data_IF_610854831357
#
_entry.id   IF_610854831357
#
_cell.length_a   1.000
_cell.length_b   1.000
_cell.length_c   1.000
_cell.angle_alpha   90.00
_cell.angle_beta   90.00
_cell.angle_gamma   90.00
#
_symmetry.space_group_name_H-M   'P 1'
#
loop_
_entity.id
_entity.type
_entity.pdbx_description
1 polymer ?
#
# COMPACT_ATOMS: atom_id res chain seq x y z
N UNK A 1 -3.45 1.35 25.08
CA UNK A 1 -3.42 2.60 24.07
C UNK A 1 -2.05 2.29 22.91
N UNK A 2 -2.55 2.38 22.04
CA UNK A 2 -1.07 2.26 21.04
C UNK A 2 -0.24 3.45 20.77
N UNK A 3 0.58 3.61 21.28
CA UNK A 3 2.11 4.35 20.77
C UNK A 3 2.98 4.44 20.00
N UNK A 4 3.25 5.68 19.54
CA UNK A 4 3.91 5.55 18.12
C UNK A 4 6.28 5.29 19.06
N UNK A 5 6.74 4.18 18.40
CA UNK A 5 8.11 3.80 19.02
C UNK A 5 8.87 5.48 19.38
N UNK A 6 9.31 5.34 20.63
CA UNK A 6 9.97 6.13 20.88
C UNK A 6 11.14 7.02 19.69
N UNK A 7 11.72 5.65 18.56
CA UNK A 7 12.68 5.85 17.97
C UNK A 7 12.31 7.27 16.89
N UNK A 8 10.97 7.44 16.31
CA UNK A 8 10.18 7.89 15.90
C UNK A 8 10.72 9.53 16.18
N UNK A 9 10.68 9.71 17.59
CA UNK A 9 11.25 11.36 17.88
C UNK A 9 12.74 11.02 17.72
N UNK A 10 13.22 10.66 17.60
CA UNK A 10 15.23 10.57 17.82
C UNK A 10 16.02 10.31 16.27
N UNK A 11 14.76 10.01 15.38
CA UNK A 11 15.39 10.01 14.30
C UNK A 11 15.47 11.14 13.08
N UNK A 12 15.17 12.66 13.86
CA UNK A 12 15.53 14.20 12.99
C UNK A 12 14.28 14.01 12.08
N UNK A 13 13.50 13.27 11.69
CA UNK A 13 12.73 13.42 10.40
C UNK A 13 11.50 14.21 10.55
N UNK A 14 10.62 14.78 9.57
CA UNK A 14 9.60 15.33 10.11
C UNK A 14 8.06 14.67 10.44
N UNK A 15 7.12 14.71 11.26
CA UNK A 15 6.51 14.03 11.72
C UNK A 15 5.33 14.63 11.34
N UNK A 16 4.41 14.16 10.87
CA UNK A 16 2.90 14.79 11.28
C UNK A 16 1.53 13.78 11.93
N UNK A 17 1.28 14.41 12.74
CA UNK A 17 0.33 13.27 13.56
C UNK A 17 -1.04 13.85 12.90
N UNK A 18 -1.97 12.70 12.57
CA UNK A 18 -3.46 12.81 11.92
C UNK A 18 -4.29 12.19 13.51
N UNK A 19 -5.27 13.10 13.62
CA UNK A 19 -6.00 12.61 14.93
C UNK A 19 -5.29 12.07 15.47
N UNK A 20 -6.13 10.89 16.15
CA UNK A 20 -5.12 9.95 16.66
C UNK A 20 -3.33 10.10 17.33
N UNK A 21 -2.92 10.41 15.34
CA UNK A 21 -1.70 10.38 15.32
C UNK A 21 -0.89 12.14 16.46
N UNK A 22 -2.01 12.94 16.83
CA UNK A 22 -1.39 14.04 17.00
C UNK A 22 -2.02 14.17 18.36
N UNK A 23 -3.18 13.22 18.78
CA UNK A 23 -3.08 13.00 20.46
C UNK A 23 -1.72 12.30 21.05
N UNK A 24 -1.65 11.57 20.11
CA UNK A 24 -0.24 10.43 20.34
C UNK A 24 0.96 11.47 20.59
N UNK A 25 1.23 11.99 19.74
CA UNK A 25 2.42 12.95 19.59
C UNK A 25 2.61 13.34 20.77
N UNK A 26 1.30 14.48 21.27
CA UNK A 26 1.53 15.47 22.37
C UNK A 26 1.66 14.43 23.66
N UNK A 27 1.03 12.95 23.74
CA UNK A 27 0.95 12.14 25.37
C UNK A 27 2.53 12.07 25.38
N UNK A 28 3.37 11.85 24.14
CA UNK A 28 4.60 11.43 24.32
C UNK A 28 5.31 12.62 24.53
N UNK A 29 5.51 13.94 23.83
CA UNK A 29 5.90 14.90 24.47
C UNK A 29 5.43 15.30 25.35
N UNK A 30 5.08 14.74 25.91
CA UNK A 30 4.67 15.60 27.47
C UNK A 30 3.39 16.97 27.53
N UNK A 31 2.91 16.76 26.93
CA UNK A 31 1.25 17.89 26.78
C UNK A 31 0.08 16.40 26.91
N UNK A 32 -0.78 17.17 27.14
CA UNK A 32 -2.22 16.50 27.89
C UNK A 32 -3.78 16.33 26.44
N UNK A 33 -4.17 14.88 26.48
CA UNK A 33 -5.23 14.64 26.20
C UNK A 33 -6.08 14.67 27.38
N UNK A 34 -7.34 14.97 26.72
CA UNK A 34 -9.01 14.67 27.44
C UNK A 34 -10.07 14.34 26.74
N UNK A 35 -11.23 13.25 27.66
CA UNK A 35 -11.87 13.01 27.02
C UNK A 35 -13.06 13.95 27.80
N UNK A 36 -13.91 14.72 26.62
CA UNK A 36 -14.86 15.57 27.12
C UNK A 36 -16.04 15.39 26.81
N UNK A 37 -16.56 14.37 26.41
CA UNK A 37 -17.87 13.42 26.40
C UNK A 37 -18.72 14.73 24.96
N UNK A 38 -18.19 15.82 24.67
CA UNK A 38 -18.34 16.38 23.43
C UNK A 38 -17.88 15.45 21.99
N UNK A 39 -18.07 15.11 21.11
CA UNK A 39 -18.17 14.55 20.27
C UNK A 39 -18.38 15.13 19.20
N UNK A 40 -17.26 15.39 17.96
CA UNK A 40 -17.06 16.04 16.68
C UNK A 40 -16.85 14.89 15.86
N UNK A 41 -18.17 15.09 14.79
CA UNK A 41 -18.20 13.74 13.88
C UNK A 41 -18.18 14.75 12.58
N UNK A 42 -17.82 14.52 11.35
CA UNK A 42 -18.52 14.87 9.79
C UNK A 42 -17.64 16.35 9.67
N UNK A 43 -18.36 17.27 9.21
CA UNK A 43 -18.08 18.42 8.54
C UNK A 43 -17.66 19.43 9.46
N UNK A 44 -16.45 19.73 9.71
CA UNK A 44 -16.16 21.21 10.84
C UNK A 44 -16.07 22.23 9.98
N UNK A 45 -15.60 22.95 10.72
CA UNK A 45 -14.69 24.54 10.17
C UNK A 45 -13.39 24.65 11.33
N UNK A 46 -12.52 25.00 10.49
CA UNK A 46 -11.07 25.08 11.38
C UNK A 46 -11.19 26.79 11.18
N UNK A 47 -11.02 27.29 12.14
CA UNK A 47 -10.16 28.94 12.09
C UNK A 47 -8.60 29.02 12.15
N UNK A 48 -7.76 29.55 10.94
CA UNK A 48 -5.97 29.45 10.42
C UNK A 48 -5.80 30.56 11.86
N UNK A 49 -4.81 30.11 12.88
CA UNK A 49 -4.83 31.81 13.82
C UNK A 49 -3.43 31.90 13.90
N UNK A 50 -2.48 30.96 12.96
CA UNK A 50 -0.99 31.42 13.13
C UNK A 50 -0.57 30.70 11.80
N UNK A 51 0.60 31.42 11.22
CA UNK A 51 1.29 30.60 10.15
C UNK A 51 1.77 28.92 10.46
N UNK A 52 2.10 28.25 9.28
CA UNK A 52 3.10 27.47 9.77
C UNK A 52 3.61 26.70 8.52
N UNK A 53 5.29 25.90 8.66
CA UNK A 53 5.48 25.63 7.06
C UNK A 53 4.35 24.22 6.36
N UNK A 54 3.64 23.81 7.30
CA UNK A 54 2.44 22.68 7.17
C UNK A 54 1.57 23.46 5.91
N UNK A 55 1.41 24.71 6.22
CA UNK A 55 0.12 25.75 5.42
C UNK A 55 0.34 26.88 4.40
N UNK A 56 2.15 26.78 4.06
CA UNK A 56 2.37 27.43 3.23
C UNK A 56 1.82 27.03 1.68
N UNK A 57 1.50 27.78 1.36
CA UNK A 57 0.95 28.14 -0.25
C UNK A 57 -0.58 27.19 -0.07
N UNK A 58 -1.40 26.90 0.47
CA UNK A 58 -2.67 26.35 0.99
C UNK A 58 -3.50 27.19 1.90
N UNK A 59 -3.14 27.32 3.25
CA UNK A 59 -4.01 27.96 3.71
C UNK A 59 -3.17 29.83 4.22
N UNK A 60 -3.85 30.77 4.70
CA UNK A 60 -3.38 32.08 5.28
C UNK A 60 -4.09 32.04 6.60
N UNK A 61 -3.01 32.93 7.66
CA UNK A 61 -3.53 33.42 8.63
C UNK A 61 -4.85 34.06 9.07
N UNK A 62 -6.31 33.44 9.10
CA UNK A 62 -7.48 34.53 9.39
C UNK A 62 -8.47 33.48 8.10
N UNK A 63 -7.78 32.44 7.37
CA UNK A 63 -8.81 32.00 6.53
C UNK A 63 -9.79 31.16 7.59
N UNK A 64 -10.74 30.37 7.17
CA UNK A 64 -12.19 29.59 7.66
C UNK A 64 -11.81 28.24 6.65
N UNK A 65 -11.63 27.54 6.88
CA UNK A 65 -11.41 26.00 6.55
C UNK A 65 -12.46 25.31 6.84
N UNK A 66 -13.10 24.46 5.30
CA UNK A 66 -13.76 23.29 5.65
C UNK A 66 -12.48 22.16 5.99
N UNK A 67 -13.32 21.03 6.98
CA UNK A 67 -12.36 19.37 7.34
C UNK A 67 -13.36 18.63 7.66
N UNK A 68 -12.87 17.72 7.83
CA UNK A 68 -13.79 16.39 8.42
C UNK A 68 -13.21 15.97 9.64
N UNK A 69 -14.07 16.33 10.74
CA UNK A 69 -13.67 15.63 12.38
C UNK A 69 -14.44 14.29 12.03
N UNK A 70 -13.09 13.56 13.04
CA UNK A 70 -13.90 12.07 13.79
C UNK A 70 -13.34 12.29 15.09
N UNK A 71 -13.41 12.45 15.84
CA UNK A 71 -12.86 12.11 17.29
C UNK A 71 -13.84 12.47 18.62
N UNK A 72 -13.93 12.16 19.78
CA UNK A 72 -14.68 12.44 21.14
C UNK A 72 -13.63 13.01 21.72
N UNK A 73 -12.22 13.08 22.01
CA UNK A 73 -11.42 13.40 22.81
C UNK A 73 -10.06 14.38 22.11
N UNK A 74 -9.94 15.38 23.11
CA UNK A 74 -8.79 16.35 21.94
C UNK A 74 -7.56 16.83 23.25
N UNK A 75 -6.78 17.65 22.12
CA UNK A 75 -5.60 17.93 22.99
C UNK A 75 -5.96 18.94 23.75
N UNK A 76 -5.75 18.96 25.12
CA UNK A 76 -5.83 19.89 26.52
C UNK A 76 -4.64 20.99 26.57
N UNK A 77 -3.64 20.41 26.68
CA UNK A 77 -2.02 21.19 26.74
C UNK A 77 -1.04 20.63 25.72
N UNK A 78 -0.30 22.13 25.13
CA UNK A 78 0.53 21.90 24.07
C UNK A 78 1.83 20.67 24.95
N UNK A 79 2.58 20.57 24.66
CA UNK A 79 3.93 20.35 24.85
C UNK A 79 4.78 21.64 24.26
N UNK A 80 6.26 21.49 25.41
CA UNK A 80 6.84 22.67 24.70
C UNK A 80 7.63 22.74 23.39
N UNK A 81 7.33 23.79 22.66
CA UNK A 81 7.71 23.82 21.67
C UNK A 81 6.69 23.96 20.41
N UNK A 82 5.62 23.49 20.94
CA UNK A 82 4.43 23.62 19.73
C UNK A 82 3.79 24.99 20.14
N UNK A 83 2.73 25.31 19.25
CA UNK A 83 1.54 26.54 19.20
C UNK A 83 0.37 25.59 18.57
N UNK A 84 -0.46 26.41 18.54
CA UNK A 84 -1.93 26.28 18.20
C UNK A 84 -1.72 26.86 16.98
N UNK A 85 -2.20 26.27 15.97
CA UNK A 85 -2.10 27.18 14.13
C UNK A 85 -3.42 27.11 13.60
N UNK A 86 -4.19 26.29 14.14
CA UNK A 86 -5.84 26.26 13.72
C UNK A 86 -6.46 25.97 15.30
N UNK A 87 -7.92 26.07 15.17
CA UNK A 87 -8.83 26.06 15.78
C UNK A 87 -9.72 25.13 15.29
N UNK A 88 -11.01 25.36 16.07
CA UNK A 88 -12.13 24.71 15.79
C UNK A 88 -13.28 24.69 16.99
N UNK A 89 -14.47 25.16 17.10
CA UNK A 89 -15.91 24.81 18.10
C UNK A 89 -15.09 23.86 18.76
N UNK A 90 -14.90 22.69 18.76
CA UNK A 90 -15.04 21.12 19.21
C UNK A 90 -13.07 20.92 20.02
N UNK A 91 -12.02 21.56 19.12
CA UNK A 91 -10.75 21.48 19.36
C UNK A 91 -10.12 22.61 19.43
N UNK A 92 -9.75 22.93 20.22
CA UNK A 92 -8.83 24.69 20.56
C UNK A 92 -7.51 24.32 20.35
N UNK A 93 -6.85 22.98 19.55
CA UNK A 93 -6.14 22.39 19.30
C UNK A 93 -6.16 21.74 17.81
N UNK A 94 -7.19 21.92 16.88
CA UNK A 94 -7.10 21.73 15.59
C UNK A 94 -6.12 21.38 14.78
N UNK A 95 -5.17 22.41 15.29
CA UNK A 95 -3.88 22.22 14.00
C UNK A 95 -2.68 22.57 15.17
N UNK A 96 -1.72 21.97 15.52
CA UNK A 96 -0.59 22.22 16.48
C UNK A 96 0.91 22.55 15.53
N UNK A 97 1.78 22.81 15.43
CA UNK A 97 2.99 22.99 14.81
C UNK A 97 4.80 23.26 15.96
N UNK A 98 5.30 22.48 15.30
CA UNK A 98 7.24 23.17 15.90
C UNK A 98 7.53 22.85 14.93
N UNK A 99 7.62 23.61 14.31
CA UNK A 99 8.71 24.49 12.90
C UNK A 99 10.04 23.86 12.88
N UNK A 100 10.61 24.02 14.49
CA UNK A 100 12.09 23.90 14.69
C UNK A 100 12.81 22.62 14.51
N UNK A 101 11.37 21.58 15.34
CA UNK A 101 11.85 19.89 14.71
C UNK A 101 10.76 19.35 13.69
N UNK A 102 10.07 20.36 13.01
CA UNK A 102 9.20 20.02 11.79
C UNK A 102 8.31 19.03 12.34
N UNK A 103 7.74 19.34 13.32
CA UNK A 103 6.65 18.50 13.71
C UNK A 103 5.33 19.12 13.96
N UNK A 104 4.15 18.37 13.37
CA UNK A 104 3.02 18.78 12.91
C UNK A 104 1.74 17.97 13.31
N UNK A 105 0.88 18.54 13.97
CA UNK A 105 -0.10 17.60 14.57
C UNK A 105 -1.66 18.18 13.71
N UNK A 106 -2.89 17.45 13.19
CA UNK A 106 -4.09 17.84 12.84
C UNK A 106 -4.69 17.30 13.59
N UNK A 107 -5.98 17.64 13.70
CA UNK A 107 -7.14 16.85 14.48
C UNK A 107 -8.27 16.15 13.51
N UNK A 108 -7.96 16.82 12.51
CA UNK A 108 -8.82 16.35 11.39
C UNK A 108 -8.71 15.46 10.20
N UNK A 109 -8.93 14.79 9.56
CA UNK A 109 -8.56 13.86 8.82
C UNK A 109 -8.39 14.74 7.13
N UNK A 110 -7.19 14.94 6.82
CA UNK A 110 -6.91 15.51 5.45
C UNK A 110 -6.97 14.40 4.55
N UNK A 111 -6.57 13.04 4.60
CA UNK A 111 -6.93 11.73 3.70
C UNK A 111 -8.14 12.01 3.15
N UNK A 112 -9.09 12.48 3.73
CA UNK A 112 -10.39 12.07 3.04
C UNK A 112 -11.11 13.36 2.09
N UNK A 113 -11.83 13.31 1.39
CA UNK A 113 -12.34 13.75 0.26
C UNK A 113 -13.33 14.66 0.50
N UNK A 114 -13.64 14.72 2.15
CA UNK A 114 -14.91 15.86 2.80
C UNK A 114 -13.84 16.96 3.72
N UNK A 115 -12.43 16.81 3.30
CA UNK A 115 -11.46 18.03 3.60
C UNK A 115 -10.79 18.19 2.25
N UNK A 116 -11.28 19.33 1.43
CA UNK A 116 -10.96 19.65 0.70
C UNK A 116 -9.74 20.21 0.23
N UNK A 117 -8.51 20.84 1.02
CA UNK A 117 -7.42 20.89 1.25
C UNK A 117 -6.50 19.91 1.14
N UNK A 118 -7.17 18.77 1.90
CA UNK A 118 -6.31 17.72 2.31
C UNK A 118 -5.15 17.33 1.49
N UNK A 119 -5.24 17.37 0.30
CA UNK A 119 -3.96 16.65 -0.40
C UNK A 119 -3.41 17.70 -0.37
N UNK A 120 -3.63 18.75 -0.67
CA UNK A 120 -2.35 20.29 -0.92
C UNK A 120 -1.96 20.38 0.41
N UNK A 121 -2.34 20.22 1.46
CA UNK A 121 -1.96 20.15 2.97
C UNK A 121 -0.76 18.40 3.32
N UNK A 122 -0.85 17.41 2.82
CA UNK A 122 -0.43 16.40 2.38
C UNK A 122 0.74 16.65 1.63
N UNK A 123 0.66 17.02 0.62
CA UNK A 123 1.51 17.52 0.14
C UNK A 123 3.11 18.81 0.06
N UNK A 124 2.15 19.70 0.87
CA UNK A 124 3.06 20.74 1.59
C UNK A 124 3.87 19.95 2.55
N UNK A 125 3.31 18.94 3.79
CA UNK A 125 4.32 18.38 4.20
C UNK A 125 4.63 17.45 3.55
N UNK A 126 4.73 16.90 2.74
CA UNK A 126 5.46 15.30 1.87
C UNK A 126 6.97 16.26 1.62
N UNK A 127 6.65 17.44 0.48
CA UNK A 127 7.39 17.96 -0.51
C UNK A 127 8.15 19.23 0.06
N UNK A 128 7.46 19.97 0.38
CA UNK A 128 7.85 21.12 1.05
C UNK A 128 8.76 21.41 2.94
N UNK A 129 8.14 20.51 3.70
CA UNK A 129 8.22 20.29 5.12
C UNK A 129 9.48 19.10 4.99
N UNK A 130 9.24 17.37 4.28
CA UNK A 130 9.91 16.99 4.03
C UNK A 130 11.03 16.83 3.23
N UNK A 131 10.93 17.36 2.26
CA UNK A 131 11.73 17.57 1.31
C UNK A 131 11.56 16.13 0.30
N UNK A 132 11.05 15.13 0.26
CA UNK A 132 10.36 14.43 -0.67
C UNK A 132 10.24 14.60 -1.88
N UNK A 133 11.20 14.18 -3.16
CA UNK A 133 11.74 14.23 -4.35
C UNK A 133 10.30 14.51 -5.13
N UNK A 134 9.32 13.02 -4.80
CA UNK A 134 8.39 13.37 -5.87
C UNK A 134 8.49 11.85 -6.51
N UNK A 135 9.92 11.23 -6.72
CA UNK A 135 10.81 10.55 -7.53
C UNK A 135 10.05 8.84 -7.67
N UNK A 136 9.60 8.36 -6.40
CA UNK A 136 9.04 7.75 -6.09
C UNK A 136 7.16 7.28 -7.19
N UNK A 137 7.43 6.64 -8.40
CA UNK A 137 6.68 6.35 -9.38
C UNK A 137 6.35 5.15 -9.49
N UNK A 138 5.03 4.67 -10.49
CA UNK A 138 5.14 3.01 -10.85
C UNK A 138 6.79 3.20 -11.88
N UNK A 139 6.61 4.04 -12.50
CA UNK A 139 7.95 3.45 -13.68
C UNK A 139 9.47 3.30 -13.14
N UNK A 140 9.62 4.19 -12.13
CA UNK A 140 10.69 4.00 -11.58
C UNK A 140 10.45 2.81 -10.05
N UNK A 141 9.42 2.75 -9.84
CA UNK A 141 9.92 1.53 -8.75
C UNK A 141 9.58 -0.06 -9.68
N UNK A 142 8.88 -0.35 -10.47
CA UNK A 142 8.91 -0.96 -11.72
C UNK A 142 10.49 -1.25 -12.39
N UNK A 143 11.32 0.21 -12.50
CA UNK A 143 12.78 -0.38 -12.77
C UNK A 143 13.30 -0.99 -11.79
N UNK A 144 13.23 -0.10 -10.60
CA UNK A 144 14.14 -0.62 -9.52
C UNK A 144 14.15 -2.18 -9.30
N UNK A 145 12.39 -2.84 -9.36
CA UNK A 145 11.96 -3.93 -9.18
C UNK A 145 12.86 -5.05 -10.45
N UNK A 146 13.13 -5.06 -11.65
CA UNK A 146 13.38 -5.67 -12.36
C UNK A 146 15.27 -5.64 -12.75
N UNK A 147 15.61 -4.48 -11.99
CA UNK A 147 17.02 -4.24 -11.59
C UNK A 147 17.47 -5.38 -10.50
N UNK A 148 16.81 -5.43 -9.24
CA UNK A 148 16.50 -6.42 -8.57
C UNK A 148 16.32 -7.69 -8.69
N UNK A 149 15.67 -8.01 -9.52
CA UNK A 149 15.03 -9.30 -10.20
C UNK A 149 16.65 -9.62 -11.21
N UNK A 150 16.89 -8.84 -11.86
CA UNK A 150 18.64 -9.20 -12.58
C UNK A 150 19.46 -9.84 -11.68
N UNK A 151 19.13 -9.21 -10.32
CA UNK A 151 20.67 -9.11 -9.59
C UNK A 151 20.94 -10.38 -9.04
N UNK A 152 18.89 -10.65 -8.41
CA UNK A 152 18.79 -12.28 -7.84
C UNK A 152 19.10 -13.14 -8.49
N UNK A 153 19.07 -13.37 -9.88
CA UNK A 153 18.32 -14.29 -10.75
C UNK A 153 20.13 -14.35 -11.33
N UNK A 154 20.75 -13.60 -11.65
CA UNK A 154 21.89 -13.52 -12.05
C UNK A 154 21.97 -14.50 -13.54
N UNK A 155 22.67 -15.44 -14.20
CA UNK A 155 22.74 -16.17 -15.09
C UNK A 155 21.69 -16.98 -14.99
N UNK A 156 21.46 -17.75 -13.68
CA UNK A 156 19.83 -18.15 -13.66
C UNK A 156 18.75 -18.58 -14.85
N UNK A 157 18.15 -19.52 -14.19
CA UNK A 157 16.21 -19.51 -15.34
C UNK A 157 15.73 -19.58 -14.48
N UNK A 158 14.36 -18.98 -14.41
CA UNK A 158 12.78 -19.10 -13.92
C UNK A 158 12.11 -19.97 -14.23
N UNK A 159 11.31 -20.87 -13.32
CA UNK A 159 9.72 -21.43 -13.67
C UNK A 159 9.26 -19.96 -13.13
N UNK A 160 8.09 -19.77 -13.74
CA UNK A 160 6.77 -18.94 -13.28
C UNK A 160 5.44 -19.84 -13.13
N UNK A 161 4.49 -19.96 -12.06
CA UNK A 161 3.19 -20.33 -12.36
C UNK A 161 2.50 -19.40 -12.97
N UNK A 162 1.69 -19.68 -13.88
CA UNK A 162 0.54 -18.70 -13.79
C UNK A 162 -0.50 -19.30 -13.57
N UNK A 163 -1.45 -18.49 -12.95
CA UNK A 163 -2.73 -18.70 -12.39
C UNK A 163 -4.10 -18.62 -13.61
N UNK A 164 -3.55 -17.27 -14.47
CA UNK A 164 -4.32 -16.37 -15.29
C UNK A 164 -4.64 -14.87 -14.29
N UNK A 165 -4.40 -14.68 -13.38
CA UNK A 165 -4.82 -13.79 -12.18
C UNK A 165 -3.44 -12.56 -12.46
N UNK A 166 -4.07 -11.72 -12.18
CA UNK A 166 -3.30 -10.33 -12.49
C UNK A 166 -1.79 -10.27 -11.71
N UNK A 167 -1.92 -10.88 -10.32
CA UNK A 167 -0.62 -11.01 -9.37
C UNK A 167 0.26 -11.99 -10.24
N UNK A 168 -0.10 -12.70 -10.87
CA UNK A 168 1.08 -13.78 -11.69
C UNK A 168 1.21 -13.34 -12.83
N UNK A 169 0.64 -12.27 -13.28
CA UNK A 169 0.66 -11.90 -14.89
C UNK A 169 2.00 -11.14 -14.25
N UNK A 170 1.64 -9.98 -13.64
CA UNK A 170 2.11 -9.01 -13.40
C UNK A 170 3.80 -9.51 -13.01
N UNK A 171 4.36 -10.61 -11.92
CA UNK A 171 5.54 -10.85 -11.71
C UNK A 171 5.62 -11.56 -13.07
N UNK A 172 5.08 -12.36 -13.78
CA UNK A 172 6.14 -12.66 -15.12
C UNK A 172 6.76 -11.90 -15.89
N UNK A 173 5.60 -11.03 -16.13
CA UNK A 173 5.74 -9.84 -16.84
C UNK A 173 7.14 -8.88 -16.45
N UNK A 174 7.25 -8.89 -15.18
CA UNK A 174 8.50 -8.00 -14.65
C UNK A 174 10.08 -9.27 -15.03
N UNK A 175 9.43 -10.14 -14.23
CA UNK A 175 10.87 -11.60 -14.80
C UNK A 175 11.06 -11.26 -16.19
N UNK A 176 10.27 -11.47 -17.05
CA UNK A 176 10.59 -11.63 -18.48
C UNK A 176 11.70 -10.14 -18.70
N UNK A 177 11.16 -8.91 -18.65
CA UNK A 177 11.53 -8.03 -18.81
C UNK A 177 12.94 -7.87 -18.52
N UNK A 178 13.30 -9.07 -17.10
CA UNK A 178 14.04 -8.82 -16.56
C UNK A 178 15.30 -10.01 -17.00
N UNK A 179 15.13 -11.09 -17.46
CA UNK A 179 15.58 -11.85 -17.67
C UNK A 179 15.45 -12.59 -19.08
N UNK A 180 14.43 -12.37 -19.81
CA UNK A 180 13.83 -12.46 -21.26
C UNK A 180 13.58 -13.71 -21.30
N UNK A 181 14.02 -14.99 -22.14
CA UNK A 181 13.47 -15.97 -22.38
C UNK A 181 14.26 -16.95 -21.91
N UNK A 182 15.04 -16.59 -20.51
CA UNK A 182 15.19 -17.55 -19.47
C UNK A 182 14.25 -17.35 -18.51
N UNK A 183 12.67 -16.98 -18.44
CA UNK A 183 12.11 -17.30 -18.18
C UNK A 183 11.04 -18.48 -19.23
N UNK A 184 10.32 -19.43 -17.84
CA UNK A 184 9.10 -20.19 -18.56
C UNK A 184 8.74 -19.92 -17.36
N UNK A 185 6.81 -19.46 -18.25
CA UNK A 185 6.35 -20.00 -17.94
C UNK A 185 5.31 -21.13 -17.66
N UNK A 186 4.72 -21.73 -16.64
CA UNK A 186 3.65 -22.72 -16.71
C UNK A 186 2.09 -22.52 -16.40
N UNK A 187 1.44 -22.66 -17.31
CA UNK A 187 -0.03 -22.59 -16.78
C UNK A 187 -0.93 -23.79 -17.06
N UNK A 188 -1.61 -23.93 -16.06
CA UNK A 188 -2.57 -25.28 -15.85
C UNK A 188 -3.63 -24.80 -15.70
N UNK A 189 -4.52 -25.34 -16.33
CA UNK A 189 -5.83 -25.50 -17.31
C UNK A 189 -6.36 -26.64 -16.25
N UNK A 190 -7.48 -26.22 -15.62
CA UNK A 190 -8.06 -26.92 -13.98
C UNK A 190 -9.08 -27.57 -14.71
N UNK A 191 -9.50 -27.12 -16.18
CA UNK A 191 -11.33 -27.44 -16.62
C UNK A 191 -12.07 -26.50 -15.48
N UNK A 192 -11.92 -25.73 -14.29
CA UNK A 192 -12.97 -24.85 -13.36
C UNK A 192 -12.63 -23.43 -13.97
N UNK A 193 -11.89 -23.06 -15.03
CA UNK A 193 -11.46 -21.63 -15.22
C UNK A 193 -12.87 -21.08 -16.24
N UNK A 194 -12.58 -19.72 -16.22
CA UNK A 194 -13.79 -19.34 -16.58
C UNK A 194 -13.97 -19.46 -18.58
N UNK A 195 -14.92 -19.46 -19.19
CA UNK A 195 -14.62 -19.48 -20.41
C UNK A 195 -14.10 -19.05 -21.34
N UNK A 196 -13.21 -19.23 -21.96
CA UNK A 196 -11.90 -18.42 -22.91
C UNK A 196 -11.12 -18.35 -21.85
N UNK A 197 -10.35 -17.83 -21.00
CA UNK A 197 -9.58 -17.84 -19.94
C UNK A 197 -8.18 -18.30 -20.48
N UNK A 198 -8.30 -19.86 -20.73
CA UNK A 198 -7.37 -20.46 -21.14
C UNK A 198 -6.75 -19.72 -22.44
N UNK A 199 -7.20 -19.24 -22.74
CA UNK A 199 -7.14 -18.64 -24.60
C UNK A 199 -6.24 -16.89 -24.17
N UNK A 200 -7.24 -16.68 -23.35
CA UNK A 200 -6.62 -15.19 -22.90
C UNK A 200 -5.26 -15.13 -22.44
N UNK A 201 -4.84 -16.37 -21.75
CA UNK A 201 -3.56 -16.30 -21.01
C UNK A 201 -2.37 -17.29 -22.15
N UNK A 202 -2.84 -17.65 -23.23
CA UNK A 202 -1.96 -18.14 -24.16
C UNK A 202 -1.69 -16.85 -24.81
N UNK A 203 -2.32 -16.06 -25.47
CA UNK A 203 -2.48 -15.16 -26.42
C UNK A 203 -1.33 -14.29 -25.71
N UNK A 204 -1.91 -13.96 -24.48
CA UNK A 204 -1.08 -12.75 -23.79
C UNK A 204 0.27 -13.01 -23.83
N UNK A 205 0.55 -14.30 -23.15
CA UNK A 205 1.92 -14.88 -23.36
C UNK A 205 3.11 -14.88 -24.32
N UNK A 206 2.16 -15.90 -25.14
CA UNK A 206 2.65 -16.12 -26.56
C UNK A 206 2.89 -15.18 -27.32
N UNK A 207 1.97 -14.38 -27.38
CA UNK A 207 1.82 -13.02 -28.54
C UNK A 207 2.21 -11.71 -28.28
N UNK A 208 2.05 -11.53 -26.85
CA UNK A 208 2.65 -10.01 -26.60
C UNK A 208 3.75 -10.22 -26.00
N UNK A 209 4.10 -11.18 -25.02
CA UNK A 209 5.03 -11.10 -24.19
C UNK A 209 6.41 -12.21 -24.71
N UNK A 210 6.02 -12.61 -26.05
CA UNK A 210 7.16 -13.84 -26.44
C UNK A 210 7.84 -14.55 -25.31
N UNK A 211 7.04 -14.78 -24.88
CA UNK A 211 7.42 -15.41 -23.20
C UNK A 211 7.26 -17.41 -23.76
N UNK A 212 8.39 -18.20 -22.95
CA UNK A 212 8.17 -19.76 -23.26
C UNK A 212 7.22 -19.92 -22.27
N UNK A 213 5.68 -20.40 -22.69
CA UNK A 213 4.80 -20.50 -22.36
C UNK A 213 4.17 -22.09 -22.38
N UNK A 214 4.73 -23.39 -21.18
CA UNK A 214 4.14 -24.46 -21.64
C UNK A 214 2.65 -24.26 -20.83
N UNK A 215 1.42 -24.72 -21.55
CA UNK A 215 0.02 -24.82 -21.22
C UNK A 215 -0.02 -26.71 -21.11
N UNK A 216 -0.72 -26.68 -19.72
CA UNK A 216 -0.81 -28.27 -19.30
C UNK A 216 -2.69 -28.38 -18.78
N UNK A 217 -2.94 -29.02 -20.02
CA UNK A 217 -4.64 -29.38 -19.94
C UNK A 217 -4.19 -30.63 -18.73
N UNK A 218 -4.83 -30.46 -17.72
CA UNK A 218 -5.36 -31.27 -16.30
C UNK A 218 -6.18 -31.61 -16.25
N UNK A 219 -7.37 -30.67 -17.08
CA UNK A 219 -9.07 -30.92 -16.36
C UNK A 219 -9.63 -32.16 -15.91
N UNK A 220 -9.18 -32.79 -16.75
CA UNK A 220 -9.68 -34.75 -16.63
C UNK A 220 -9.20 -34.58 -14.85
N UNK A 221 -7.74 -34.58 -14.82
CA UNK A 221 -7.11 -35.17 -13.42
C UNK A 221 -8.28 -34.55 -12.10
N UNK A 222 -8.23 -33.66 -12.50
CA UNK A 222 -9.10 -32.19 -11.43
C UNK A 222 -10.27 -32.67 -11.32
N UNK A 223 -11.52 -32.45 -12.37
CA UNK A 223 -12.34 -33.34 -11.91
C UNK A 223 -12.86 -34.88 -11.64
N UNK A 224 -11.69 -35.25 -11.88
CA UNK A 224 -11.60 -36.89 -11.85
C UNK A 224 -11.45 -36.87 -9.48
N UNK A 225 -10.53 -35.82 -8.96
CA UNK A 225 -10.29 -36.10 -7.64
C UNK A 225 -11.66 -35.01 -7.27
N UNK A 226 -12.35 -34.59 -7.64
CA UNK A 226 -13.45 -33.10 -7.26
C UNK A 226 -14.71 -33.85 -7.13
N UNK A 227 -14.62 -35.50 -8.17
CA UNK A 227 -15.90 -35.70 -8.30
C UNK A 227 -16.87 -36.54 -6.62
N UNK A 228 -17.65 -35.86 -6.56
CA UNK A 228 -18.16 -36.15 -5.18
C UNK A 228 -18.15 -35.79 -4.05
N UNK A 229 -17.38 -34.48 -4.47
CA UNK A 229 -16.93 -33.59 -2.99
C UNK A 229 -17.90 -32.17 -3.55
N UNK A 230 -18.44 -32.14 -2.20
CA UNK A 230 -19.34 -31.32 -1.70
C UNK A 230 -19.17 -29.87 -1.00
N UNK A 231 -18.07 -30.33 0.63
CA UNK A 231 -17.54 -29.26 0.99
C UNK A 231 -16.53 -28.76 0.03
N UNK A 232 -17.03 -26.76 0.41
CA UNK A 232 -16.02 -25.96 -0.55
C UNK A 232 -14.54 -26.01 0.16
N UNK A 233 -14.23 -26.13 1.01
CA UNK A 233 -13.00 -26.35 1.56
C UNK A 233 -12.57 -27.46 1.83
N UNK A 234 -13.19 -28.57 1.35
CA UNK A 234 -12.33 -29.95 0.81
C UNK A 234 -12.18 -29.71 -0.92
N UNK A 235 -13.06 -29.08 -1.63
CA UNK A 235 -12.94 -29.16 -3.19
C UNK A 235 -11.37 -28.03 -2.74
N UNK A 236 -11.17 -26.62 -1.99
CA UNK A 236 -9.93 -25.72 -2.10
C UNK A 236 -8.71 -26.42 -2.00
N UNK A 237 -8.89 -27.58 -0.81
CA UNK A 237 -7.80 -28.17 -0.79
C UNK A 237 -7.11 -29.30 -1.64
N UNK A 238 -7.96 -29.98 -2.11
CA UNK A 238 -7.64 -31.13 -3.65
C UNK A 238 -7.32 -30.50 -4.61
N UNK A 239 -8.33 -28.96 -5.01
CA UNK A 239 -7.42 -27.80 -6.19
C UNK A 239 -6.23 -27.48 -5.80
N UNK A 240 -5.97 -26.75 -4.81
CA UNK A 240 -4.34 -26.71 -4.54
C UNK A 240 -3.58 -27.45 -4.19
N UNK A 241 -3.57 -28.99 -3.87
CA UNK A 241 -2.96 -30.12 -4.14
C UNK A 241 -2.26 -30.34 -5.71
N UNK A 242 -4.11 -30.68 -5.80
CA UNK A 242 -3.35 -30.98 -7.23
C UNK A 242 -2.89 -30.25 -8.27
N UNK A 243 -3.10 -28.96 -8.16
CA UNK A 243 -2.79 -28.01 -8.87
C UNK A 243 -0.80 -28.12 -8.43
N UNK A 244 -0.23 -28.12 -7.19
CA UNK A 244 1.05 -27.78 -6.86
C UNK A 244 1.48 -29.78 -7.35
N UNK A 245 1.07 -30.80 -7.40
CA UNK A 245 1.42 -31.87 -8.12
C UNK A 245 1.79 -31.86 -9.83
N UNK A 246 0.88 -31.23 -10.25
CA UNK A 246 0.99 -30.84 -11.73
C UNK A 246 2.07 -29.63 -12.11
N UNK A 247 1.77 -28.94 -11.35
CA UNK A 247 3.20 -27.89 -11.53
C UNK A 247 4.08 -28.54 -11.01
N UNK A 248 4.52 -29.29 -10.22
CA UNK A 248 5.93 -29.77 -9.97
C UNK A 248 6.26 -30.75 -11.21
N UNK A 249 5.36 -31.80 -11.44
CA UNK A 249 5.57 -32.92 -12.40
C UNK A 249 6.55 -32.04 -13.96
N UNK A 250 5.30 -30.77 -14.15
CA UNK A 250 5.70 -30.17 -15.00
C UNK A 250 7.30 -29.38 -15.32
N UNK A 251 7.13 -28.60 -13.82
CA UNK A 251 8.72 -27.95 -13.50
C UNK A 251 9.77 -28.73 -13.63
N UNK A 252 9.42 -30.27 -13.39
CA UNK A 252 10.82 -31.36 -13.13
C UNK A 252 11.02 -31.74 -14.96
N UNK A 253 10.43 -31.38 -15.70
CA UNK A 253 10.72 -31.56 -17.42
C UNK A 253 11.44 -30.47 -17.70
N UNK A 254 11.54 -29.50 -17.43
CA UNK A 254 12.44 -28.32 -17.33
C UNK A 254 13.40 -28.41 -16.74
N UNK A 255 14.19 -28.42 -17.76
CA UNK A 255 15.96 -29.01 -17.30
C UNK A 255 16.45 -27.39 -16.56
N UNK A 256 17.10 -27.28 -15.78
CA UNK A 256 18.32 -26.46 -15.47
C UNK A 256 17.45 -24.96 -14.79
N UNK A 257 16.22 -25.37 -14.40
CA UNK A 257 15.51 -24.45 -13.44
C UNK A 257 16.55 -23.57 -11.97
N UNK A 258 16.55 -22.50 -11.55
CA UNK A 258 17.19 -22.38 -10.35
C UNK A 258 16.40 -22.06 -9.58
N UNK A 259 15.18 -21.32 -10.36
CA UNK A 259 14.60 -20.79 -9.01
C UNK A 259 12.81 -20.39 -9.82
N UNK A 260 12.09 -20.64 -8.68
CA UNK A 260 10.29 -20.88 -8.88
C UNK A 260 9.87 -19.51 -8.38
N UNK A 261 9.05 -18.65 -9.31
CA UNK A 261 8.35 -17.37 -8.85
C UNK A 261 7.13 -18.19 -9.22
N UNK A 262 6.20 -17.48 -8.01
CA UNK A 262 4.84 -17.39 -7.51
C UNK A 262 3.67 -16.40 -7.33
N UNK A 263 3.10 -15.31 -7.85
CA UNK A 263 2.14 -14.43 -7.87
C UNK A 263 0.80 -14.70 -7.07
#
# INVERSE_FOLDING_TARGET
TPRAPESVFKLGVPVLGICYGQQTLVQQLGGSVVGTGHREFGRAFVDVVDDCALFDGVWEKGDREQVWMSHGDHVAELPQGFRAVATSEGAPFAAIADDARRYYGVQFHPEVVHTPYGTALLGAFTHAVAGCAGDWTMAAYRDTQVAMIREQVGDGRVICGLSGGVDSSVAAALIHEAIGTRLTCVFVDTGVLREGEANEVETLFRDRFNTPLVHVDAAAQFFDKLAGVTDPEAKRKIIGATFIDVFEEEAGKINGADFLAQG
#
